data_IF_740676633214
#
_entry.id   IF_740676633214
#
_cell.length_a   1.000
_cell.length_b   1.000
_cell.length_c   1.000
_cell.angle_alpha   90.00
_cell.angle_beta   90.00
_cell.angle_gamma   90.00
#
_symmetry.space_group_name_H-M   'P 1'
#
loop_
_entity.id
_entity.type
_entity.pdbx_description
1 polymer ?
#
# COMPACT_ATOMS: atom_id res chain seq x y z
N UNK A 1 -56.58 -18.64 -7.11
CA UNK A 1 -55.53 -18.20 -7.57
C UNK A 1 -54.47 -17.88 -6.69
N UNK A 2 -53.31 -18.41 -6.66
CA UNK A 2 -52.14 -18.23 -5.16
C UNK A 2 -50.95 -17.67 -6.01
N UNK A 3 -51.15 -16.21 -5.86
CA UNK A 3 -50.22 -14.89 -5.86
C UNK A 3 -48.98 -16.23 -5.44
N UNK A 4 -47.81 -16.21 -6.43
CA UNK A 4 -46.56 -16.68 -5.97
C UNK A 4 -45.70 -15.42 -5.84
N UNK A 5 -45.41 -14.63 -4.92
CA UNK A 5 -44.52 -14.10 -4.66
C UNK A 5 -42.86 -14.09 -4.93
N UNK A 6 -42.38 -13.81 -5.79
CA UNK A 6 -40.87 -14.27 -6.43
C UNK A 6 -40.24 -12.78 -5.77
N UNK A 7 -39.40 -13.12 -4.86
CA UNK A 7 -38.13 -12.71 -3.80
C UNK A 7 -37.09 -12.56 -4.94
N UNK A 8 -37.06 -11.86 -5.72
CA UNK A 8 -35.61 -10.76 -6.61
C UNK A 8 -34.62 -10.71 -5.06
N UNK A 9 -33.79 -11.49 -5.06
CA UNK A 9 -32.43 -11.39 -4.26
C UNK A 9 -31.25 -10.59 -5.72
N UNK A 10 -31.07 -9.43 -5.04
CA UNK A 10 -30.06 -8.48 -5.36
C UNK A 10 -29.32 -9.23 -4.75
N UNK A 11 -28.02 -10.13 -5.30
CA UNK A 11 -27.00 -10.28 -4.78
C UNK A 11 -26.26 -9.20 -5.47
N UNK A 12 -25.79 -7.83 -5.07
CA UNK A 12 -25.16 -6.51 -4.86
C UNK A 12 -23.49 -7.08 -4.48
N UNK A 13 -22.98 -7.85 -5.66
CA UNK A 13 -21.93 -8.39 -5.49
C UNK A 13 -20.74 -6.80 -5.81
N UNK A 14 -20.28 -6.49 -4.33
CA UNK A 14 -19.01 -5.28 -4.45
C UNK A 14 -18.06 -5.50 -5.57
N UNK A 15 -18.26 -5.07 -6.91
CA UNK A 15 -17.12 -5.97 -7.32
C UNK A 15 -16.26 -4.31 -6.88
N UNK A 16 -15.21 -4.53 -6.03
CA UNK A 16 -13.58 -4.31 -6.35
C UNK A 16 -13.18 -3.77 -7.37
N UNK A 17 -13.27 -2.69 -7.74
CA UNK A 17 -12.71 -2.29 -9.04
C UNK A 17 -11.67 -2.16 -8.59
N UNK A 18 -10.77 -2.83 -10.00
CA UNK A 18 -8.89 -3.23 -9.67
C UNK A 18 -8.70 -1.55 -9.67
N UNK A 19 -8.15 -0.99 -8.17
CA UNK A 19 -7.23 -0.05 -8.40
C UNK A 19 -6.11 -0.18 -9.55
N UNK A 20 -5.99 0.22 -10.94
CA UNK A 20 -5.64 0.42 -11.72
C UNK A 20 -4.37 1.50 -11.09
N UNK A 21 -3.03 0.74 -10.87
CA UNK A 21 -2.16 1.48 -10.33
C UNK A 21 -1.35 2.89 -11.69
N UNK A 22 -1.56 2.21 -12.47
CA UNK A 22 -1.80 3.56 -13.82
C UNK A 22 -2.62 4.76 -13.78
N UNK A 23 -1.86 5.63 -14.17
CA UNK A 23 -2.47 6.82 -14.76
C UNK A 23 -2.87 6.68 -15.88
N UNK A 24 -3.91 7.09 -16.37
CA UNK A 24 -4.44 8.00 -17.67
C UNK A 24 -3.50 8.53 -18.22
N UNK A 25 -2.89 8.66 -19.80
CA UNK A 25 -2.08 9.39 -20.19
C UNK A 25 -2.19 10.97 -19.76
N UNK A 26 -1.43 11.43 -19.61
CA UNK A 26 -1.02 13.38 -19.25
C UNK A 26 -1.54 13.23 -17.73
N UNK A 27 -2.08 12.41 -17.06
CA UNK A 27 -1.91 12.75 -15.03
C UNK A 27 -1.07 12.36 -14.98
N UNK A 28 -0.34 11.72 -14.69
CA UNK A 28 0.77 11.21 -14.45
C UNK A 28 1.82 12.74 -14.04
N UNK A 29 1.80 13.17 -12.54
CA UNK A 29 3.09 13.92 -12.02
C UNK A 29 4.13 13.28 -12.50
N UNK A 30 4.66 12.40 -12.13
CA UNK A 30 5.87 11.41 -12.23
C UNK A 30 6.17 11.04 -13.82
N UNK A 31 7.78 12.12 -14.10
CA UNK A 31 8.51 11.19 -15.26
C UNK A 31 8.35 10.03 -15.00
N UNK A 32 8.48 9.27 -16.66
CA UNK A 32 8.54 7.71 -16.21
C UNK A 32 8.00 6.98 -15.27
N UNK A 33 7.08 6.92 -14.87
CA UNK A 33 6.15 6.46 -13.66
C UNK A 33 6.07 4.47 -14.04
N UNK A 34 6.53 4.55 -14.99
CA UNK A 34 6.21 2.70 -15.64
C UNK A 34 7.95 2.72 -15.72
N UNK A 35 8.04 3.13 -15.32
CA UNK A 35 10.33 2.87 -15.09
C UNK A 35 10.51 2.42 -16.28
N UNK A 36 10.40 2.58 -17.38
CA UNK A 36 10.78 2.28 -18.82
C UNK A 36 11.84 2.96 -19.54
N UNK A 37 13.13 2.26 -20.00
CA UNK A 37 14.45 2.15 -20.19
C UNK A 37 15.58 0.84 -20.70
N UNK A 38 16.60 1.28 -20.68
CA UNK A 38 17.26 0.19 -21.45
C UNK A 38 17.90 -0.53 -19.89
N UNK A 39 17.54 -1.77 -20.07
CA UNK A 39 17.66 -2.85 -18.81
C UNK A 39 19.73 -2.14 -18.33
N UNK A 40 20.08 -2.98 -17.57
CA UNK A 40 21.54 -3.30 -16.75
C UNK A 40 21.64 -2.76 -15.34
N UNK A 41 22.91 -3.34 -14.80
CA UNK A 41 22.85 -3.44 -13.54
C UNK A 41 23.13 -1.78 -12.72
N UNK A 42 22.79 -1.86 -11.83
CA UNK A 42 22.77 -0.45 -11.56
C UNK A 42 22.53 0.48 -12.71
N UNK A 43 21.35 0.30 -13.42
CA UNK A 43 20.65 1.49 -13.85
C UNK A 43 19.46 1.97 -13.19
N UNK A 44 19.47 3.03 -13.36
CA UNK A 44 18.30 3.64 -12.88
C UNK A 44 17.53 4.05 -14.08
N UNK A 45 15.73 4.53 -13.76
CA UNK A 45 15.07 4.08 -14.41
C UNK A 45 15.31 5.94 -15.16
N UNK A 46 14.99 6.60 -16.40
CA UNK A 46 15.15 7.56 -16.63
C UNK A 46 14.01 8.41 -15.90
N UNK A 47 14.41 9.46 -15.27
CA UNK A 47 13.52 10.88 -14.76
C UNK A 47 13.76 9.99 -13.07
N UNK A 48 14.26 9.34 -12.41
CA UNK A 48 14.41 8.74 -11.40
C UNK A 48 16.02 9.34 -10.81
N UNK A 49 16.03 9.52 -9.64
CA UNK A 49 17.19 9.64 -8.90
C UNK A 49 17.44 8.15 -8.23
N UNK A 50 18.44 7.60 -8.52
CA UNK A 50 18.75 5.84 -7.31
C UNK A 50 19.70 6.28 -6.26
N UNK A 51 19.19 5.51 -5.06
CA UNK A 51 19.83 5.15 -4.25
C UNK A 51 21.01 4.15 -4.01
N UNK A 52 22.00 3.94 -4.00
CA UNK A 52 22.75 3.17 -4.15
C UNK A 52 23.21 2.54 -5.63
N UNK A 53 22.44 1.25 -5.78
CA UNK A 53 22.74 0.64 -7.27
C UNK A 53 21.22 -0.38 -7.84
N UNK A 54 20.49 0.35 -8.28
CA UNK A 54 18.97 -0.33 -8.35
C UNK A 54 19.42 -0.56 -9.56
N UNK A 55 18.64 -1.65 -10.03
CA UNK A 55 18.86 -2.59 -11.34
C UNK A 55 17.52 -2.23 -11.96
N UNK A 56 17.55 -2.30 -13.76
CA UNK A 56 16.60 -1.98 -14.38
C UNK A 56 16.61 -3.39 -15.12
N UNK A 57 15.21 -3.93 -15.00
CA UNK A 57 14.71 -5.24 -15.55
C UNK A 57 14.02 -5.50 -16.27
N UNK A 58 13.73 -6.48 -16.84
CA UNK A 58 12.42 -6.68 -17.94
C UNK A 58 12.15 -8.35 -17.65
N UNK A 59 11.04 -8.85 -18.67
CA UNK A 59 10.53 -10.20 -18.50
C UNK A 59 11.02 -11.34 -19.21
N UNK A 60 11.54 -10.76 -20.86
CA UNK A 60 12.42 -11.29 -21.73
C UNK A 60 14.17 -11.88 -21.75
N UNK A 61 14.66 -10.69 -20.86
CA UNK A 61 15.97 -10.37 -21.23
C UNK A 61 16.99 -11.22 -19.46
N UNK A 62 17.63 -11.35 -19.49
CA UNK A 62 18.63 -11.70 -18.58
C UNK A 62 18.73 -11.13 -17.47
N UNK A 63 18.64 -11.61 -15.72
CA UNK A 63 18.86 -10.59 -14.82
C UNK A 63 19.88 -9.76 -14.50
N UNK A 64 19.96 -8.52 -14.89
CA UNK A 64 20.50 -7.49 -14.62
C UNK A 64 20.66 -7.05 -13.60
N UNK A 65 22.35 -7.93 -12.82
CA UNK A 65 22.49 -7.46 -11.63
C UNK A 65 23.62 -7.97 -11.48
N UNK A 66 24.44 -8.03 -10.66
CA UNK A 66 25.63 -8.35 -10.33
C UNK A 66 26.45 -9.79 -11.29
N UNK A 67 26.87 -9.87 -11.66
CA UNK A 67 27.54 -11.35 -12.56
C UNK A 67 27.24 -12.34 -11.41
N UNK A 68 26.68 -13.35 -11.79
CA UNK A 68 26.32 -14.79 -11.05
C UNK A 68 25.14 -14.74 -10.40
N UNK A 69 24.38 -13.79 -10.24
CA UNK A 69 22.91 -14.06 -9.90
C UNK A 69 22.25 -14.82 -10.83
N UNK A 70 20.90 -15.37 -9.99
CA UNK A 70 20.00 -15.45 -11.13
C UNK A 70 18.66 -15.46 -10.81
N UNK A 71 17.75 -15.43 -11.17
CA UNK A 71 16.42 -15.53 -10.79
C UNK A 71 15.84 -17.20 -9.89
N UNK A 72 15.33 -16.75 -8.78
CA UNK A 72 14.95 -17.88 -7.91
C UNK A 72 13.90 -18.49 -8.98
N UNK A 73 12.97 -17.67 -9.62
CA UNK A 73 11.92 -18.43 -10.51
C UNK A 73 11.89 -17.26 -11.83
N UNK A 74 11.16 -17.30 -12.71
CA UNK A 74 10.82 -16.92 -13.99
C UNK A 74 10.14 -15.53 -13.49
N UNK A 75 10.94 -14.44 -13.84
CA UNK A 75 9.76 -13.18 -13.95
C UNK A 75 8.44 -13.01 -14.86
N UNK A 76 7.68 -12.66 -14.30
CA UNK A 76 6.73 -12.14 -14.70
C UNK A 76 6.32 -10.53 -15.02
N UNK A 77 5.87 -10.01 -15.92
CA UNK A 77 5.59 -8.98 -16.74
C UNK A 77 4.59 -8.01 -15.09
N UNK A 78 4.76 -6.70 -14.99
CA UNK A 78 3.91 -6.05 -14.11
C UNK A 78 2.80 -6.09 -15.16
N UNK A 79 1.31 -4.75 -15.22
CA UNK A 79 0.04 -4.98 -15.78
C UNK A 79 1.05 -3.60 -16.86
N UNK A 80 2.37 -3.26 -16.68
CA UNK A 80 2.45 -2.26 -17.44
C UNK A 80 3.26 -2.69 -18.72
N UNK A 81 3.90 -3.55 -18.48
CA UNK A 81 4.56 -4.39 -19.34
C UNK A 81 5.84 -3.57 -19.24
N UNK A 82 7.06 -3.98 -20.44
CA UNK A 82 8.05 -3.05 -20.22
C UNK A 82 9.20 -3.83 -19.09
N UNK A 83 10.29 -2.23 -19.00
CA UNK A 83 11.13 -2.25 -17.36
C UNK A 83 10.58 -2.36 -16.43
N UNK A 84 10.99 -2.96 -15.53
CA UNK A 84 10.60 -1.93 -13.86
C UNK A 84 12.37 -2.11 -13.17
N UNK A 85 11.83 -1.57 -12.22
CA UNK A 85 12.99 -1.41 -11.35
C UNK A 85 13.05 -1.96 -10.24
N UNK A 86 14.07 -3.18 -10.01
CA UNK A 86 14.73 -3.43 -8.82
C UNK A 86 15.55 -2.82 -7.54
N UNK A 87 14.85 -3.18 -6.41
CA UNK A 87 15.52 -2.38 -5.56
C UNK A 87 16.08 -3.52 -4.60
N UNK A 88 17.13 -3.39 -3.70
CA UNK A 88 17.23 -4.55 -2.68
C UNK A 88 17.99 -3.85 -1.24
N UNK A 89 17.82 -4.80 -0.54
CA UNK A 89 18.75 -4.81 0.93
C UNK A 89 18.36 -3.48 2.04
N UNK A 90 17.42 -3.51 1.93
CA UNK A 90 16.70 -2.37 2.96
C UNK A 90 17.94 -0.91 2.51
N UNK A 91 19.00 -0.86 1.41
CA UNK A 91 19.86 -0.12 1.13
C UNK A 91 19.61 0.54 -0.13
N UNK A 92 19.09 0.14 -1.33
CA UNK A 92 18.72 0.52 -2.00
C UNK A 92 17.05 1.41 -2.29
N UNK A 93 17.01 2.12 -3.54
CA UNK A 93 15.70 3.00 -3.39
C UNK A 93 15.97 3.99 -4.56
N UNK A 94 15.06 4.66 -5.27
CA UNK A 94 14.43 5.37 -6.02
C UNK A 94 13.79 6.55 -5.84
N UNK A 95 13.97 8.04 -6.42
CA UNK A 95 13.68 9.10 -5.78
C UNK A 95 13.51 9.97 -6.65
N UNK A 96 12.12 10.89 -7.09
CA UNK A 96 11.53 12.19 -7.87
C UNK A 96 11.05 13.41 -6.81
N UNK A 97 11.82 14.18 -7.62
CA UNK A 97 11.33 15.53 -6.91
C UNK A 97 9.76 15.96 -8.13
N UNK A 98 8.63 15.91 -7.47
CA UNK A 98 7.67 16.49 -8.50
C UNK A 98 7.48 17.91 -8.22
N UNK A 99 6.89 18.77 -8.75
CA UNK A 99 6.23 20.08 -9.07
C UNK A 99 4.56 19.99 -8.10
N UNK A 100 4.11 19.97 -6.95
CA UNK A 100 3.23 20.67 -6.37
C UNK A 100 2.18 21.16 -6.04
N UNK A 101 0.92 21.27 -5.49
CA UNK A 101 0.34 22.68 -5.04
C UNK A 101 0.24 22.76 -3.21
N UNK A 102 0.76 23.58 -2.63
CA UNK A 102 0.56 23.18 -1.31
C UNK A 102 -0.91 23.35 -0.80
N UNK A 103 -1.10 22.76 0.24
CA UNK A 103 -2.80 21.85 0.50
C UNK A 103 -3.37 21.06 -0.71
N UNK A 104 -2.58 21.07 -1.58
CA UNK A 104 -3.77 19.97 -2.08
C UNK A 104 -3.25 18.75 -2.21
N UNK A 105 -3.96 17.91 -2.38
CA UNK A 105 -4.34 16.19 -1.90
C UNK A 105 -3.76 15.29 -2.94
N UNK A 106 -2.80 14.63 -3.04
CA UNK A 106 -2.43 13.62 -4.19
C UNK A 106 -2.16 12.24 -3.64
N UNK A 107 -2.77 11.49 -5.13
CA UNK A 107 -2.66 9.38 -4.39
C UNK A 107 -1.39 9.39 -5.37
N UNK A 108 -0.97 8.83 -4.72
CA UNK A 108 0.36 7.82 -5.57
C UNK A 108 0.00 6.30 -5.26
N UNK A 109 -0.32 5.55 -6.78
CA UNK A 109 -0.51 4.13 -6.38
C UNK A 109 0.58 3.53 -7.48
N UNK A 110 1.32 2.74 -7.12
CA UNK A 110 2.01 1.22 -7.98
C UNK A 110 2.05 0.33 -7.87
N UNK A 111 2.71 -0.71 -8.53
CA UNK A 111 2.41 -2.35 -8.39
C UNK A 111 4.06 -2.37 -7.76
N UNK A 112 4.08 -3.64 -6.99
CA UNK A 112 5.19 -4.14 -6.75
C UNK A 112 5.04 -5.74 -6.35
N UNK A 113 6.26 -6.22 -6.11
CA UNK A 113 6.57 -7.78 -6.03
C UNK A 113 7.60 -8.25 -5.62
N UNK A 114 8.03 -8.85 -4.53
CA UNK A 114 9.07 -9.89 -4.77
C UNK A 114 9.76 -10.71 -5.49
N UNK A 115 10.48 -10.53 -6.08
CA UNK A 115 11.71 -11.16 -7.34
C UNK A 115 13.08 -11.45 -6.81
N UNK A 116 12.95 -12.42 -6.26
CA UNK A 116 13.81 -13.39 -5.13
C UNK A 116 15.16 -13.77 -6.20
N UNK A 117 16.79 -13.31 -5.60
CA UNK A 117 17.95 -13.44 -6.62
C UNK A 117 18.73 -14.80 -6.01
N UNK A 118 19.54 -14.86 -6.51
CA UNK A 118 20.24 -16.35 -6.01
C UNK A 118 21.77 -16.18 -6.51
N UNK A 119 22.53 -16.55 -5.96
CA UNK A 119 24.19 -17.25 -6.19
C UNK A 119 24.64 -18.08 -5.97
N UNK A 120 26.27 -18.51 -6.00
CA UNK A 120 26.19 -19.95 -5.33
C UNK A 120 26.52 -19.39 -3.77
N UNK A 121 26.77 -17.73 -3.43
CA UNK A 121 26.97 -17.84 -1.86
C UNK A 121 26.16 -17.33 -1.01
N UNK A 122 25.61 -16.30 -1.91
CA UNK A 122 23.98 -15.58 -1.67
C UNK A 122 22.76 -15.55 -1.88
N UNK A 123 21.43 -15.51 -0.98
CA UNK A 123 20.44 -15.70 -1.55
C UNK A 123 19.19 -14.03 -0.77
N UNK A 124 18.69 -13.69 -2.22
CA UNK A 124 18.21 -12.44 -1.48
C UNK A 124 16.51 -12.59 -2.36
N UNK A 125 15.73 -13.54 -1.17
CA UNK A 125 14.54 -14.04 -1.80
C UNK A 125 13.82 -14.20 -0.16
N UNK A 126 14.05 -13.33 0.63
CA UNK A 126 13.36 -13.07 2.05
C UNK A 126 12.30 -12.41 1.35
N UNK A 127 10.67 -12.20 2.30
CA UNK A 127 9.94 -12.05 2.21
C UNK A 127 9.88 -10.62 2.74
N UNK A 128 9.82 -9.56 1.03
CA UNK A 128 10.14 -8.05 1.23
C UNK A 128 8.98 -7.10 1.11
N UNK A 129 9.01 -5.87 1.41
CA UNK A 129 7.99 -4.50 1.38
C UNK A 129 8.85 -3.63 0.81
N UNK A 130 7.86 -2.59 0.36
CA UNK A 130 7.96 -1.49 -0.30
C UNK A 130 7.19 -0.28 1.02
N UNK A 131 8.63 0.72 1.33
CA UNK A 131 8.39 2.09 1.76
C UNK A 131 8.64 3.22 0.84
N UNK A 132 7.18 3.99 0.94
CA UNK A 132 6.46 4.85 0.19
C UNK A 132 7.22 6.35 0.77
N UNK A 133 8.33 6.90 0.81
CA UNK A 133 8.64 8.48 2.11
C UNK A 133 7.91 9.66 0.96
N UNK A 134 7.27 10.40 1.78
CA UNK A 134 7.23 11.90 0.99
C UNK A 134 7.69 12.78 1.69
N UNK A 135 8.48 13.44 1.06
CA UNK A 135 9.33 14.33 1.74
C UNK A 135 10.32 13.99 2.89
N UNK A 136 10.86 12.82 2.81
CA UNK A 136 11.80 11.79 4.06
C UNK A 136 10.49 11.25 4.64
N UNK A 137 9.37 11.42 4.87
CA UNK A 137 8.52 10.78 5.77
C UNK A 137 7.79 9.55 5.56
N UNK A 138 8.11 8.36 6.46
CA UNK A 138 7.23 7.56 6.09
C UNK A 138 5.53 7.62 5.78
N UNK A 139 5.10 7.16 4.32
CA UNK A 139 3.81 7.88 4.21
C UNK A 139 3.25 6.09 4.05
N UNK A 140 3.61 5.15 3.52
CA UNK A 140 3.16 4.22 3.64
C UNK A 140 4.25 2.68 3.79
N UNK A 141 4.04 1.96 4.01
CA UNK A 141 4.74 0.50 4.37
C UNK A 141 3.83 -0.79 4.17
N UNK A 142 3.81 -1.27 2.76
CA UNK A 142 3.33 -2.45 2.04
C UNK A 142 3.59 -3.42 2.95
N UNK A 143 2.01 -4.65 3.03
CA UNK A 143 2.56 -5.91 3.66
C UNK A 143 3.76 -6.37 2.88
N UNK A 144 4.30 -7.33 4.03
CA UNK A 144 5.36 -8.41 3.09
C UNK A 144 4.88 -9.42 2.22
N UNK A 145 5.54 -9.11 1.69
CA UNK A 145 4.64 -9.87 0.24
C UNK A 145 5.43 -11.02 0.29
N UNK A 146 4.26 -12.06 0.52
CA UNK A 146 4.86 -13.88 0.68
C UNK A 146 4.46 -14.15 -0.71
N UNK A 147 3.76 -13.97 -1.65
CA UNK A 147 3.72 -14.24 -3.26
C UNK A 147 5.13 -13.56 -4.15
N UNK A 148 6.05 -14.27 -3.97
CA UNK A 148 6.71 -13.98 -5.53
C UNK A 148 6.59 -13.96 -6.31
N UNK A 149 7.01 -12.93 -7.24
CA UNK A 149 6.39 -12.73 -8.57
C UNK A 149 4.95 -12.70 -9.31
N UNK A 150 4.16 -12.21 -7.86
CA UNK A 150 3.05 -11.62 -8.02
C UNK A 150 3.30 -10.52 -7.93
N UNK A 151 2.52 -9.76 -8.66
CA UNK A 151 2.09 -8.08 -8.86
C UNK A 151 1.21 -7.78 -8.32
N UNK A 152 1.53 -6.97 -6.83
CA UNK A 152 0.51 -6.53 -5.70
C UNK A 152 0.35 -5.23 -6.49
N UNK A 153 -0.41 -4.20 -6.03
CA UNK A 153 -1.45 -3.08 -6.23
C UNK A 153 -1.02 -2.45 -4.88
N UNK A 154 -0.24 -0.84 -4.27
CA UNK A 154 -0.60 -0.33 -3.51
C UNK A 154 -0.93 1.24 -4.08
N UNK A 155 -1.40 2.16 -2.97
CA UNK A 155 -1.86 3.32 -3.12
C UNK A 155 -1.71 3.98 -2.14
N UNK A 156 -1.32 5.14 -1.69
CA UNK A 156 -0.96 5.82 -0.64
C UNK A 156 -1.70 7.51 -0.91
N UNK A 157 -2.80 8.00 -0.10
CA UNK A 157 -2.71 9.94 -0.30
C UNK A 157 -2.02 10.21 0.91
N UNK A 158 -1.54 11.63 0.27
CA UNK A 158 -0.89 12.25 1.28
C UNK A 158 -1.11 14.21 0.51
N UNK A 159 -1.21 14.98 1.60
CA UNK A 159 -1.33 16.46 1.58
C UNK A 159 -0.17 16.99 1.37
N UNK A 160 0.46 17.93 0.26
CA UNK A 160 1.49 18.47 -0.10
C UNK A 160 1.57 19.17 0.44
N UNK A 161 2.73 19.47 1.68
CA UNK A 161 3.36 20.49 2.33
C UNK A 161 4.23 21.76 1.91
N UNK A 162 4.10 21.97 0.29
CA UNK A 162 4.65 22.86 -0.43
C UNK A 162 4.93 22.78 -1.53
N UNK A 163 5.40 23.66 -2.29
CA UNK A 163 4.79 23.48 -3.88
C UNK A 163 6.07 22.21 -4.78
N UNK A 164 6.67 21.62 -3.80
CA UNK A 164 7.59 20.46 -4.37
C UNK A 164 7.11 19.21 -3.91
N UNK A 165 7.36 17.82 -4.01
CA UNK A 165 7.15 16.89 -3.49
C UNK A 165 8.50 15.86 -3.79
N UNK A 166 9.14 15.64 -2.49
CA UNK A 166 10.28 14.44 -3.04
C UNK A 166 9.56 13.09 -2.79
N UNK A 167 8.94 12.27 -3.79
CA UNK A 167 8.37 10.78 -3.50
C UNK A 167 9.76 9.49 -3.50
N UNK A 168 9.92 9.01 -2.58
CA UNK A 168 10.89 7.93 -2.68
C UNK A 168 10.28 6.57 -2.25
N UNK A 169 10.61 5.90 -2.80
CA UNK A 169 10.67 4.12 -2.60
C UNK A 169 12.00 3.53 -2.39
N UNK A 170 11.67 2.87 -1.32
CA UNK A 170 12.52 2.10 -0.67
C UNK A 170 12.35 0.87 -0.32
N UNK A 171 12.81 -0.49 0.33
CA UNK A 171 12.79 -1.93 0.65
C UNK A 171 12.82 -1.63 1.95
N UNK A 172 11.73 -2.90 2.75
CA UNK A 172 11.57 -3.10 3.90
C UNK A 172 11.68 -4.55 4.28
N UNK A 173 11.70 -5.06 5.16
CA UNK A 173 11.57 -6.70 5.51
C UNK A 173 12.83 -7.06 6.11
N UNK A 174 13.24 -8.46 5.58
CA UNK A 174 14.62 -8.78 6.14
C UNK A 174 16.13 -8.22 5.40
N UNK A 175 17.34 -8.51 5.46
CA UNK A 175 18.07 -7.50 5.27
C UNK A 175 18.38 -8.64 3.44
N UNK A 176 17.62 -9.79 3.00
CA UNK A 176 18.00 -10.75 2.17
C UNK A 176 16.79 -10.32 1.21
N UNK A 177 16.23 -8.88 0.91
CA UNK A 177 14.77 -8.66 -0.04
C UNK A 177 15.61 -8.09 -1.35
N UNK A 178 15.19 -8.83 -2.23
CA UNK A 178 15.21 -7.89 -3.73
C UNK A 178 13.19 -7.62 -4.35
N UNK A 179 13.23 -6.56 -4.23
CA UNK A 179 11.50 -5.98 -4.89
C UNK A 179 11.76 -5.43 -5.88
N UNK A 180 10.73 -5.65 -6.49
CA UNK A 180 10.45 -4.31 -7.95
C UNK A 180 9.04 -4.00 -7.91
N UNK A 181 9.66 -3.24 -8.47
CA UNK A 181 8.31 -1.60 -8.39
C UNK A 181 8.13 -1.06 -9.75
N UNK A 182 6.93 -1.20 -10.30
CA UNK A 182 6.54 -0.64 -11.27
C UNK A 182 5.19 0.33 -11.04
N UNK A 183 4.93 0.68 -12.39
CA UNK A 183 3.46 1.83 -13.01
C UNK A 183 3.21 2.46 -12.01
N UNK A 184 3.80 3.44 -11.52
CA UNK A 184 3.88 4.43 -10.03
C UNK A 184 3.45 5.56 -11.13
N UNK A 185 1.94 6.11 -10.47
CA UNK A 185 1.31 7.17 -10.94
C UNK A 185 1.06 8.10 -9.45
N UNK A 186 1.38 8.98 -9.81
CA UNK A 186 1.10 10.41 -9.15
C UNK A 186 0.26 11.41 -9.43
N UNK A 187 -1.06 11.65 -9.00
CA UNK A 187 -2.22 12.48 -9.61
C UNK A 187 -2.67 13.07 -8.05
N UNK A 188 -2.71 14.61 -8.46
CA UNK A 188 -4.21 15.40 -7.82
C UNK A 188 -5.11 14.08 -7.81
N UNK A 189 -5.97 14.53 -6.38
CA UNK A 189 -7.31 13.66 -6.23
C UNK A 189 -7.90 14.93 -5.64
N UNK A 190 -8.68 15.64 -6.47
CA UNK A 190 -9.83 17.02 -6.44
C UNK A 190 -10.95 16.01 -5.28
N UNK A 191 -11.07 14.77 -5.94
CA UNK A 191 -12.44 14.44 -4.83
C UNK A 191 -12.14 14.67 -3.36
N UNK A 192 -10.85 14.40 -2.99
CA UNK A 192 -10.78 14.38 -2.06
C UNK A 192 -10.76 16.17 -0.66
N UNK A 193 -11.52 15.95 0.19
CA UNK A 193 -11.65 17.43 0.76
C UNK A 193 -9.84 17.14 1.92
N UNK A 194 -10.01 18.56 2.41
CA UNK A 194 -8.71 18.10 3.55
C UNK A 194 -9.10 17.23 4.52
N UNK A 195 -10.91 17.84 5.00
CA UNK A 195 -11.57 16.67 5.88
C UNK A 195 -11.63 15.24 5.49
N UNK A 196 -11.12 14.93 4.50
CA UNK A 196 -11.52 13.21 3.72
C UNK A 196 -9.78 12.86 4.23
N UNK A 197 -8.85 13.47 4.14
CA UNK A 197 -7.28 13.12 4.84
C UNK A 197 -7.66 13.33 6.30
N UNK A 198 -7.96 14.09 6.44
CA UNK A 198 -7.91 13.85 8.37
C UNK A 198 -8.56 12.52 8.84
N UNK A 199 -9.30 11.88 8.30
CA UNK A 199 -9.83 10.48 8.46
C UNK A 199 -8.88 9.53 7.93
N UNK A 200 -7.57 9.58 8.65
CA UNK A 200 -6.84 8.30 8.45
C UNK A 200 -7.50 6.81 8.87
N UNK A 201 -7.15 6.03 8.06
CA UNK A 201 -7.72 4.35 8.52
C UNK A 201 -7.19 4.15 9.80
N UNK A 202 -7.61 3.45 11.02
CA UNK A 202 -7.85 2.97 12.03
C UNK A 202 -6.63 1.69 11.72
N UNK A 203 -5.68 1.71 12.15
CA UNK A 203 -5.00 -0.01 12.34
C UNK A 203 -5.41 -0.33 12.73
N UNK A 204 -5.49 -2.14 13.22
CA UNK A 204 -6.20 -2.56 13.80
C UNK A 204 -5.28 -3.84 14.46
N UNK A 205 -4.38 -4.33 15.08
CA UNK A 205 -3.56 -5.45 15.63
C UNK A 205 -3.58 -6.03 17.18
N UNK A 206 -3.97 -7.27 16.94
CA UNK A 206 -4.44 -7.96 15.36
C UNK A 206 -5.89 -7.78 14.86
N UNK A 207 -5.47 -8.73 13.69
CA UNK A 207 -7.20 -8.54 12.91
C UNK A 207 -7.12 -9.80 11.75
N UNK A 208 -7.90 -10.83 12.33
CA UNK A 208 -8.46 -10.95 13.31
C UNK A 208 -8.36 -11.24 14.61
N UNK A 209 -9.07 -10.02 15.82
CA UNK A 209 -8.70 -10.41 17.10
C UNK A 209 -9.33 -11.12 17.93
N UNK A 210 -8.56 -11.95 19.03
CA UNK A 210 -9.58 -12.70 20.27
C UNK A 210 -9.33 -11.95 21.37
N UNK A 211 -9.88 -11.75 22.12
CA UNK A 211 -10.36 -11.13 23.72
C UNK A 211 -9.27 -9.92 23.37
N UNK A 212 -8.39 -9.03 23.15
CA UNK A 212 -7.88 -7.60 22.62
C UNK A 212 -7.91 -7.08 21.65
N UNK A 213 -7.38 -6.45 20.91
CA UNK A 213 -6.40 -5.60 20.31
C UNK A 213 -6.14 -4.69 20.20
N UNK A 214 -5.16 -3.75 19.33
CA UNK A 214 -4.63 -2.57 19.28
C UNK A 214 -5.18 -2.20 18.46
N UNK A 215 -5.72 -0.70 18.87
CA UNK A 215 -6.06 0.03 17.53
C UNK A 215 -5.50 1.66 17.57
N UNK A 216 -4.49 2.13 16.52
CA UNK A 216 -4.20 3.10 16.41
C UNK A 216 -4.81 3.73 15.40
N UNK A 217 -5.18 5.48 15.60
CA UNK A 217 -5.57 6.22 14.45
C UNK A 217 -4.19 7.46 14.52
N UNK A 218 -4.23 7.73 13.48
CA UNK A 218 -3.17 9.00 12.95
C UNK A 218 -3.49 10.31 13.24
N UNK A 219 -4.55 10.26 14.22
CA UNK A 219 -4.59 11.73 15.05
C UNK A 219 -5.53 11.37 16.14
N UNK A 220 -5.15 12.31 17.35
CA UNK A 220 -5.78 12.25 18.92
C UNK A 220 -7.07 11.88 18.70
N UNK A 221 -7.81 10.85 19.68
CA UNK A 221 -8.87 10.56 19.61
C UNK A 221 -9.65 10.40 21.04
N UNK A 222 -11.09 10.96 21.07
CA UNK A 222 -11.04 10.43 22.68
C UNK A 222 -12.08 9.13 22.79
N UNK A 223 -12.79 8.45 21.61
CA UNK A 223 -12.93 7.69 21.82
C UNK A 223 -13.24 6.38 20.84
N UNK A 224 -12.97 5.19 20.72
CA UNK A 224 -13.12 3.91 19.36
C UNK A 224 -14.75 3.91 19.83
N UNK A 225 -15.58 3.89 18.35
CA UNK A 225 -17.21 3.20 17.90
C UNK A 225 -16.55 2.20 17.32
N UNK A 226 -17.55 0.75 17.40
CA UNK A 226 -17.87 0.02 16.75
C UNK A 226 -19.31 -0.68 16.53
N UNK A 227 -19.78 -0.72 15.33
CA UNK A 227 -20.99 -0.98 15.04
C UNK A 227 -21.32 -2.52 14.62
N UNK A 228 -21.73 -3.01 14.75
CA UNK A 228 -22.09 -4.98 14.30
C UNK A 228 -22.86 -4.51 13.20
N UNK A 229 -22.92 -5.83 12.82
CA UNK A 229 -23.99 -5.68 11.23
C UNK A 229 -25.37 -5.57 10.99
N UNK A 230 -26.28 -4.99 12.48
CA UNK A 230 -27.28 -4.98 12.51
C UNK A 230 -27.63 -3.40 12.55
N UNK A 231 -26.40 -2.44 12.70
CA UNK A 231 -26.31 -0.83 13.31
C UNK A 231 -25.79 -0.73 14.77
N UNK A 232 -25.85 -1.73 15.09
CA UNK A 232 -25.75 -1.55 17.13
C UNK A 232 -24.57 -1.19 17.29
N UNK A 233 -24.38 0.36 18.43
CA UNK A 233 -23.47 0.92 18.68
C UNK A 233 -22.84 0.63 19.93
N UNK A 234 -21.49 0.38 19.91
CA UNK A 234 -20.98 0.18 21.03
C UNK A 234 -19.76 0.87 21.08
N UNK A 235 -19.61 1.90 22.25
CA UNK A 235 -18.09 2.14 22.69
C UNK A 235 -16.94 1.01 23.54
N UNK A 236 -15.83 1.52 22.66
CA UNK A 236 -14.59 0.42 23.40
C UNK A 236 -13.87 1.70 23.90
N UNK A 237 -14.26 1.08 25.43
CA UNK A 237 -12.99 2.15 26.10
C UNK A 237 -11.32 1.46 25.61
N UNK A 238 -10.37 2.11 25.55
CA UNK A 238 -8.87 2.34 24.72
C UNK A 238 -8.30 2.81 25.83
N UNK A 239 -7.13 2.39 26.33
CA UNK A 239 -6.02 1.94 26.92
C UNK A 239 -5.09 2.51 26.13
N UNK A 240 -4.32 3.62 26.05
CA UNK A 240 -3.09 3.67 25.02
C UNK A 240 -3.58 3.44 23.30
N UNK A 241 -4.72 3.20 23.25
CA UNK A 241 -5.15 2.29 21.72
C UNK A 241 -5.30 0.88 22.11
N UNK A 242 -5.12 0.52 23.44
CA UNK A 242 -5.33 -1.52 23.52
C UNK A 242 -6.78 -1.02 24.02
N UNK A 243 -7.65 -2.22 23.33
CA UNK A 243 -8.65 -2.30 23.05
C UNK A 243 -9.37 -3.56 23.66
N UNK A 244 -10.00 -4.12 24.72
CA UNK A 244 -10.75 -5.42 25.29
C UNK A 244 -12.21 -5.52 24.54
N UNK A 245 -11.96 -6.69 23.70
CA UNK A 245 -12.71 -7.14 23.21
C UNK A 245 -14.37 -8.27 23.81
N UNK A 246 -13.69 -8.24 25.20
CA UNK A 246 -14.51 -9.47 25.71
C UNK A 246 -15.97 -9.50 25.98
N UNK A 247 -16.46 -7.93 25.05
CA UNK A 247 -17.88 -7.46 25.76
C UNK A 247 -18.30 -7.64 24.33
N UNK A 248 -18.05 -8.07 23.00
CA UNK A 248 -18.44 -8.23 21.90
C UNK A 248 -18.51 -9.66 21.64
N UNK A 249 -19.56 -9.78 20.69
CA UNK A 249 -19.73 -11.16 20.02
C UNK A 249 -19.07 -11.32 19.29
N UNK A 250 -18.60 -12.55 19.01
CA UNK A 250 -17.83 -12.95 17.33
C UNK A 250 -18.42 -12.53 15.94
N UNK A 251 -17.84 -12.13 15.53
CA UNK A 251 -18.38 -11.67 14.10
C UNK A 251 -17.79 -10.52 13.32
N UNK A 252 -18.15 -9.41 12.13
CA UNK A 252 -17.58 -8.65 11.97
C UNK A 252 -18.39 -7.25 12.12
N UNK A 253 -17.31 -6.38 12.82
CA UNK A 253 -17.37 -5.17 13.17
C UNK A 253 -16.78 -4.07 12.45
N UNK A 254 -17.86 -2.64 11.93
CA UNK A 254 -16.95 -1.61 11.72
C UNK A 254 -16.68 -1.11 12.64
N UNK A 255 -15.73 -0.10 12.80
CA UNK A 255 -14.35 0.41 14.02
C UNK A 255 -14.45 1.71 13.20
N UNK A 256 -14.17 3.02 14.66
CA UNK A 256 -14.17 4.31 13.62
C UNK A 256 -13.95 4.95 15.05
N UNK A 257 -12.51 5.92 15.13
CA UNK A 257 -12.30 6.67 15.99
C UNK A 257 -13.01 8.10 15.97
N UNK A 258 -13.22 8.96 17.04
CA UNK A 258 -13.65 9.94 17.12
C UNK A 258 -13.33 10.94 17.91
N UNK A 259 -13.03 12.22 18.16
CA UNK A 259 -13.13 13.45 18.73
C UNK A 259 -14.61 13.99 19.04
N UNK A 260 -14.00 14.93 20.08
CA UNK A 260 -15.19 15.86 20.74
C UNK A 260 -15.94 16.47 19.10
N UNK A 261 -15.50 17.06 18.48
CA UNK A 261 -15.84 17.83 16.88
C UNK A 261 -16.62 16.52 15.84
N UNK A 262 -16.18 14.87 16.40
CA UNK A 262 -16.74 14.71 15.42
C UNK A 262 -15.89 13.26 14.83
N UNK A 263 -16.28 12.67 14.10
CA UNK A 263 -15.11 11.41 13.52
C UNK A 263 -14.14 11.87 13.03
N UNK A 264 -12.96 11.22 13.67
CA UNK A 264 -11.18 11.47 13.01
C UNK A 264 -10.52 10.45 12.36
N UNK A 265 -11.74 9.13 11.96
CA UNK A 265 -10.84 8.19 11.17
C UNK A 265 -12.31 7.64 10.10
N UNK A 266 -11.81 7.13 8.95
CA UNK A 266 -12.48 6.47 8.00
C UNK A 266 -13.27 4.89 9.38
N UNK A 267 -14.47 4.83 8.72
CA UNK A 267 -14.89 3.63 9.22
C UNK A 267 -13.75 2.13 8.49
N UNK A 268 -13.62 0.85 9.59
CA UNK A 268 -12.67 -0.01 9.24
C UNK A 268 -13.20 -1.20 9.67
N UNK A 269 -12.77 -2.42 8.87
CA UNK A 269 -13.53 -3.62 9.32
C UNK A 269 -12.87 -4.01 10.23
N UNK A 270 -12.98 -4.92 11.38
CA UNK A 270 -12.43 -5.69 12.65
C UNK A 270 -13.47 -6.84 12.53
N UNK A 271 -12.45 -8.44 12.76
CA UNK A 271 -13.27 -9.14 12.78
C UNK A 271 -12.66 -9.74 14.55
N UNK A 272 -13.98 -10.37 15.04
CA UNK A 272 -13.69 -10.36 16.74
C UNK A 272 -13.81 -12.12 16.25
N UNK A 273 -13.28 -13.14 16.47
CA UNK A 273 -12.83 -14.30 16.98
C UNK A 273 -13.40 -14.56 18.46
N UNK A 274 -14.17 -16.13 18.60
CA UNK A 274 -14.09 -16.81 19.17
C UNK A 274 -12.75 -16.61 20.62
N UNK A 275 -12.92 -16.39 21.73
CA UNK A 275 -11.70 -16.65 22.88
C UNK A 275 -11.52 -17.77 22.67
#
# INVERSE_FOLDING_TARGET
>A
MRSTLILLLFVGGLRTAPVDAQCAVGLNLLENGDFEGAEGESVVAAGWTGMSTPDLNDVNGPLNTTTGYYWTEQPVASANGGTWQNICCAAEGVSQVVETTEGAIYQLCYEYTAQGIVSESYTYADPGCIQVLINSVLALTTPLDTTPYTWETACVSFLASGSTTDVQFITCGGDQVYMAIDGACLREDPSSSVDAIDRVTPRIAPNPASGSCRITCGKPFDRIEAVDARGGRHLLPAVQGQVDLSRLASGIWTVRCWASQGPVSRPVRMVVSPL
#
